data_IF_310098559242
#
_entry.id   IF_310098559242
#
_cell.length_a   1.000
_cell.length_b   1.000
_cell.length_c   1.000
_cell.angle_alpha   90.00
_cell.angle_beta   90.00
_cell.angle_gamma   90.00
#
_symmetry.space_group_name_H-M   'P 1'
#
loop_
_entity.id
_entity.type
_entity.pdbx_description
1 polymer ?
#
# COMPACT_ATOMS: atom_id res chain seq x y z
N UNK A 1 15.88 3.48 2.62
CA UNK A 1 14.80 3.29 3.93
C UNK A 1 13.73 4.53 4.07
N UNK A 2 12.72 4.09 3.83
CA UNK A 2 11.66 4.89 4.90
C UNK A 2 11.60 5.27 6.36
N UNK A 3 10.62 6.17 6.95
CA UNK A 3 10.53 6.16 8.26
C UNK A 3 8.50 6.34 8.02
N UNK A 4 8.40 5.59 8.93
CA UNK A 4 6.83 5.75 9.25
C UNK A 4 5.91 6.20 10.83
N UNK A 5 5.44 6.83 11.01
CA UNK A 5 4.88 7.11 12.22
C UNK A 5 4.10 6.31 12.32
N UNK A 6 3.70 5.60 13.63
CA UNK A 6 3.04 4.70 13.72
C UNK A 6 2.40 4.52 15.46
N UNK A 7 1.67 3.99 15.75
CA UNK A 7 1.37 3.90 17.12
C UNK A 7 1.64 2.73 17.80
N UNK A 8 2.46 2.65 18.63
CA UNK A 8 3.41 1.47 19.42
C UNK A 8 2.41 1.12 20.49
N UNK A 9 1.48 1.86 21.08
CA UNK A 9 0.20 1.81 21.75
C UNK A 9 -0.71 2.06 20.81
N UNK A 10 -2.07 1.41 20.56
CA UNK A 10 -2.93 2.51 19.62
C UNK A 10 -3.73 2.69 20.24
N UNK A 11 -4.51 3.74 19.51
CA UNK A 11 -6.01 4.29 20.62
C UNK A 11 -6.58 3.21 20.46
N UNK A 12 -7.97 3.45 21.64
CA UNK A 12 -9.12 2.59 21.64
C UNK A 12 -9.84 2.91 20.26
N UNK A 13 -10.49 1.57 20.46
CA UNK A 13 -12.17 1.60 19.47
C UNK A 13 -13.13 2.60 19.90
N UNK A 14 -13.25 2.72 21.23
CA UNK A 14 -13.85 3.63 21.32
C UNK A 14 -13.69 4.93 22.58
N UNK A 15 -14.14 5.63 23.03
CA UNK A 15 -14.04 6.72 23.98
C UNK A 15 -15.04 7.45 24.81
N UNK A 16 -15.35 8.12 25.62
CA UNK A 16 -16.37 8.44 26.33
C UNK A 16 -15.98 10.05 26.32
N UNK A 17 -17.37 10.43 25.79
CA UNK A 17 -17.49 12.07 25.63
C UNK A 17 -16.72 12.64 27.05
N UNK A 18 -15.40 13.87 26.93
CA UNK A 18 -14.89 14.06 27.88
C UNK A 18 -13.70 13.67 28.48
N UNK A 19 -13.67 12.30 27.86
CA UNK A 19 -12.47 11.36 28.40
C UNK A 19 -11.17 11.47 27.35
N UNK A 20 -10.12 11.82 27.65
CA UNK A 20 -9.09 11.92 26.26
C UNK A 20 -8.66 10.52 26.19
N UNK A 21 -8.39 10.33 24.31
CA UNK A 21 -8.09 9.66 23.80
C UNK A 21 -6.37 9.09 23.84
N UNK A 22 -5.97 8.16 24.26
CA UNK A 22 -4.83 8.28 25.03
C UNK A 22 -3.85 6.96 23.87
N UNK A 23 -2.65 7.55 23.60
CA UNK A 23 -1.69 6.02 22.42
C UNK A 23 -0.33 6.80 22.59
N UNK A 24 0.43 6.18 22.41
CA UNK A 24 2.15 6.15 22.05
C UNK A 24 2.03 6.23 20.57
N UNK A 25 2.52 7.41 20.13
CA UNK A 25 3.31 7.23 19.02
C UNK A 25 4.44 6.77 18.68
N UNK A 26 4.85 6.46 17.82
CA UNK A 26 6.50 5.90 17.04
C UNK A 26 7.02 6.23 16.08
N UNK A 27 8.02 6.72 15.89
CA UNK A 27 8.82 6.65 14.31
C UNK A 27 10.11 5.89 14.53
N UNK A 28 9.75 5.04 13.44
CA UNK A 28 10.79 3.44 13.20
C UNK A 28 10.51 2.98 11.80
N UNK A 29 11.50 2.45 10.86
CA UNK A 29 11.04 1.46 10.05
C UNK A 29 10.15 0.76 9.67
N UNK A 30 9.85 0.53 8.82
CA UNK A 30 8.66 -0.40 8.13
C UNK A 30 8.66 -1.27 9.36
N UNK A 31 9.94 -2.47 9.62
CA UNK A 31 9.69 -3.50 10.70
C UNK A 31 9.38 -2.83 11.88
N UNK A 32 9.67 -1.76 12.73
CA UNK A 32 8.67 -0.81 13.54
C UNK A 32 10.13 -1.27 14.74
N UNK A 33 11.06 -2.14 14.60
CA UNK A 33 12.67 -2.33 15.09
C UNK A 33 13.90 -0.94 15.31
N UNK A 34 14.15 -0.63 14.31
CA UNK A 34 15.06 0.40 14.61
C UNK A 34 14.03 2.00 14.46
N UNK A 35 14.33 2.72 15.45
CA UNK A 35 13.59 3.89 15.60
C UNK A 35 14.53 5.06 14.75
N UNK A 36 13.35 6.15 14.65
CA UNK A 36 14.48 7.00 13.95
C UNK A 36 15.00 7.90 14.67
N UNK A 37 16.22 8.04 13.88
CA UNK A 37 17.73 8.86 14.69
C UNK A 37 17.28 10.53 14.77
N UNK A 38 16.39 11.02 13.84
CA UNK A 38 16.08 12.46 13.62
C UNK A 38 15.40 13.05 14.14
N UNK A 39 15.36 14.20 14.43
CA UNK A 39 14.27 15.24 15.36
C UNK A 39 12.92 15.56 14.99
N UNK A 40 11.70 15.61 14.68
CA UNK A 40 10.63 15.50 14.07
C UNK A 40 9.39 16.06 14.66
N UNK A 41 8.99 17.06 14.47
CA UNK A 41 7.58 18.08 15.61
C UNK A 41 6.22 16.84 14.76
N UNK A 42 5.70 15.98 15.27
CA UNK A 42 4.80 15.64 15.57
C UNK A 42 3.54 15.97 15.42
N UNK A 43 2.78 16.01 14.98
CA UNK A 43 1.34 17.02 14.82
C UNK A 43 0.30 16.37 14.31
N UNK A 44 -0.78 16.49 15.69
CA UNK A 44 -2.14 15.82 15.35
C UNK A 44 -3.66 16.27 14.64
N UNK A 45 -4.34 15.86 13.88
CA UNK A 45 -5.82 16.93 13.74
C UNK A 45 -6.38 15.36 13.85
N UNK A 46 -7.84 15.84 13.81
CA UNK A 46 -9.17 15.00 13.94
C UNK A 46 -9.93 14.63 12.32
N UNK A 47 -10.34 13.92 12.35
CA UNK A 47 -10.72 14.08 10.60
C UNK A 47 -12.61 12.84 11.41
N UNK A 48 -13.41 13.28 10.40
CA UNK A 48 -14.85 13.16 11.01
C UNK A 48 -15.14 11.72 9.73
N UNK A 49 -15.94 11.44 10.14
CA UNK A 49 -16.44 10.38 8.82
C UNK A 49 -16.60 10.56 7.93
N UNK A 50 -17.10 11.46 7.50
CA UNK A 50 -17.38 11.92 5.96
C UNK A 50 -15.66 12.61 5.29
N UNK A 51 -14.55 11.99 5.81
CA UNK A 51 -13.16 12.10 5.66
C UNK A 51 -12.50 13.74 5.77
N UNK A 52 -13.82 14.84 6.13
CA UNK A 52 -13.25 16.40 6.46
C UNK A 52 -12.11 16.13 7.54
N UNK A 53 -11.64 16.68 7.47
CA UNK A 53 -10.46 17.36 8.16
C UNK A 53 -10.95 18.39 9.51
N UNK A 54 -10.85 18.61 10.34
CA UNK A 54 -11.26 19.46 11.70
C UNK A 54 -11.27 20.27 11.12
N UNK A 55 -11.83 21.39 11.66
CA UNK A 55 -11.96 23.13 10.75
C UNK A 55 -10.36 23.67 11.44
N UNK A 56 -10.28 22.99 13.11
CA UNK A 56 -9.11 23.75 13.76
C UNK A 56 -7.31 23.27 13.45
N UNK A 57 -7.35 22.29 11.95
CA UNK A 57 -6.19 21.97 11.02
C UNK A 57 -5.56 21.28 11.86
N UNK A 58 -4.55 20.99 11.72
CA UNK A 58 -2.97 20.70 12.92
C UNK A 58 -2.89 21.45 13.95
N UNK A 59 -2.67 20.72 15.09
CA UNK A 59 -2.09 21.19 15.94
C UNK A 59 -0.68 20.21 16.76
N UNK A 60 0.05 21.11 17.18
CA UNK A 60 1.90 20.27 17.30
C UNK A 60 1.36 19.58 18.86
N UNK A 61 1.66 18.42 18.45
CA UNK A 61 1.24 17.40 19.76
C UNK A 61 2.64 16.91 20.56
N UNK A 62 3.64 16.66 19.71
CA UNK A 62 5.20 16.87 20.74
C UNK A 62 6.43 16.99 19.56
N UNK A 63 7.40 16.90 20.01
CA UNK A 63 8.31 17.19 19.20
C UNK A 63 9.22 15.41 19.51
N UNK A 64 9.17 14.87 18.43
CA UNK A 64 10.11 13.37 18.77
C UNK A 64 11.64 13.49 18.95
N UNK A 65 12.01 13.00 19.94
CA UNK A 65 13.36 13.20 20.13
C UNK A 65 14.53 12.56 20.25
N UNK A 66 15.24 11.55 19.35
CA UNK A 66 16.12 10.51 19.42
C UNK A 66 16.67 9.64 21.05
N UNK A 67 16.30 8.88 21.21
CA UNK A 67 16.20 8.12 23.06
C UNK A 67 15.56 8.72 24.25
N UNK A 68 14.96 10.18 23.60
CA UNK A 68 13.88 10.69 25.34
C UNK A 68 12.71 10.82 25.22
N UNK A 69 12.16 10.72 24.08
CA UNK A 69 10.21 10.91 23.71
C UNK A 69 10.16 9.47 23.68
N UNK A 70 10.61 7.98 23.37
CA UNK A 70 10.28 6.97 22.99
C UNK A 70 9.48 6.64 24.23
N UNK A 71 8.13 5.57 23.98
CA UNK A 71 7.22 5.16 24.70
C UNK A 71 6.70 6.26 25.96
N UNK A 72 6.18 7.37 25.64
CA UNK A 72 5.40 8.32 26.51
C UNK A 72 4.17 8.09 25.80
N UNK A 73 3.37 7.57 26.91
CA UNK A 73 2.07 7.91 26.64
C UNK A 73 1.39 9.60 26.34
N UNK A 74 1.01 9.71 25.07
CA UNK A 74 0.05 10.80 24.94
C UNK A 74 -1.09 10.97 24.82
N UNK A 75 -1.96 12.14 25.04
CA UNK A 75 -3.41 12.15 25.06
C UNK A 75 -4.05 13.12 24.31
N UNK A 76 -5.05 13.32 23.51
CA UNK A 76 -5.75 14.37 22.73
C UNK A 76 -7.48 14.26 23.22
N UNK A 77 -7.92 15.06 23.68
CA UNK A 77 -9.17 15.82 23.89
C UNK A 77 -9.76 15.32 22.47
N UNK A 78 -11.05 14.84 22.50
CA UNK A 78 -12.24 15.08 21.07
C UNK A 78 -12.52 16.80 20.32
N UNK A 79 -12.73 16.35 19.18
CA UNK A 79 -13.31 18.01 18.89
C UNK A 79 -14.14 18.69 19.58
N UNK A 80 -14.61 19.58 20.12
CA UNK A 80 -15.38 20.41 20.90
C UNK A 80 -16.92 20.40 20.08
N UNK A 81 -16.66 19.63 18.80
CA UNK A 81 -18.23 19.53 17.94
C UNK A 81 -18.63 17.96 18.27
N UNK A 82 -17.63 17.38 18.73
CA UNK A 82 -17.85 15.73 18.97
C UNK A 82 -18.83 15.38 19.29
N UNK A 83 -20.13 14.41 19.28
CA UNK A 83 -21.25 13.93 20.12
C UNK A 83 -21.57 12.44 20.37
N UNK A 84 -21.86 12.01 21.36
CA UNK A 84 -22.02 10.51 21.43
C UNK A 84 -22.61 10.31 20.49
N UNK A 85 -22.41 8.91 19.75
CA UNK A 85 -22.65 8.59 18.66
C UNK A 85 -21.76 8.45 17.12
N UNK A 86 -20.92 9.44 17.81
CA UNK A 86 -19.81 10.13 16.16
C UNK A 86 -18.31 9.06 16.19
N UNK A 87 -18.14 9.02 15.09
CA UNK A 87 -16.76 8.44 14.70
C UNK A 87 -15.70 9.41 14.40
N UNK A 88 -14.68 9.27 15.07
CA UNK A 88 -13.22 10.29 14.13
C UNK A 88 -11.87 9.16 14.54
N UNK A 89 -11.28 9.72 13.47
CA UNK A 89 -10.05 9.03 13.30
C UNK A 89 -9.10 10.28 14.11
N UNK A 90 -8.14 9.41 14.19
CA UNK A 90 -6.74 10.59 15.00
C UNK A 90 -5.70 10.55 13.48
N UNK A 91 -5.60 11.16 13.71
CA UNK A 91 -4.63 11.30 12.30
C UNK A 91 -3.33 12.54 12.74
N UNK A 92 -2.22 11.48 12.59
CA UNK A 92 -0.72 11.81 12.98
C UNK A 92 0.24 12.04 11.29
N UNK A 93 0.66 13.18 11.75
CA UNK A 93 1.59 13.52 10.86
C UNK A 93 3.22 14.27 11.02
N UNK A 94 4.63 14.20 10.44
CA UNK A 94 5.76 14.69 10.77
C UNK A 94 5.86 15.65 10.16
N UNK A 95 6.47 17.18 10.47
CA UNK A 95 7.14 18.25 10.04
C UNK A 95 8.82 18.67 10.62
N UNK A 96 9.32 19.09 9.59
CA UNK A 96 10.74 19.48 10.35
C UNK A 96 10.51 21.37 10.51
N UNK A 97 9.22 21.34 10.24
CA UNK A 97 9.54 23.24 10.38
C UNK A 97 8.24 23.49 11.06
N UNK A 98 8.41 24.06 11.94
CA UNK A 98 7.96 24.76 13.49
C UNK A 98 6.66 25.07 13.12
N UNK A 99 6.11 25.48 11.84
CA UNK A 99 5.49 26.85 11.75
C UNK A 99 3.88 26.29 10.57
N UNK A 100 4.36 25.69 10.23
CA UNK A 100 2.81 25.18 8.94
C UNK A 100 3.57 23.66 8.45
N UNK A 101 1.74 22.55 9.05
CA UNK A 101 1.54 21.73 8.05
C UNK A 101 0.49 22.05 7.65
N UNK A 102 0.72 20.96 6.12
CA UNK A 102 -0.41 21.29 5.55
C UNK A 102 -1.85 20.12 5.51
N UNK A 103 -2.86 19.98 5.38
CA UNK A 103 -3.72 18.90 5.03
C UNK A 103 -3.22 17.85 3.86
N UNK A 104 -2.33 18.06 2.90
CA UNK A 104 -1.38 17.23 2.21
C UNK A 104 -0.64 16.39 3.07
N UNK A 105 0.05 16.93 3.78
CA UNK A 105 0.84 15.74 4.82
C UNK A 105 0.14 14.78 5.23
N UNK A 106 -0.95 14.21 5.27
CA UNK A 106 -1.99 13.05 5.28
C UNK A 106 -1.27 12.00 4.32
N UNK A 107 -1.13 12.68 3.35
CA UNK A 107 -1.31 11.44 1.77
C UNK A 107 -0.10 11.56 1.36
N UNK A 108 0.21 10.59 0.86
CA UNK A 108 1.33 9.92 0.51
C UNK A 108 1.78 10.19 -1.35
N UNK A 109 2.32 11.20 -1.36
CA UNK A 109 2.22 11.54 -2.88
C UNK A 109 3.18 10.48 -3.75
N UNK A 110 2.88 9.58 -4.29
CA UNK A 110 3.76 8.90 -5.35
C UNK A 110 4.38 9.58 -6.48
N UNK A 111 4.00 10.53 -6.47
CA UNK A 111 5.06 11.18 -8.03
C UNK A 111 5.86 12.70 -7.17
N UNK A 112 5.98 12.27 -6.00
CA UNK A 112 6.93 13.54 -5.70
C UNK A 112 8.07 12.91 -5.62
N UNK A 113 9.08 14.11 -6.10
CA UNK A 113 10.52 13.99 -6.31
C UNK A 113 11.38 13.22 -5.37
N UNK A 114 11.51 14.07 -4.20
CA UNK A 114 11.57 14.10 -2.76
C UNK A 114 10.71 12.87 -1.82
N UNK A 115 10.15 11.88 -2.71
CA UNK A 115 9.46 10.96 -2.24
C UNK A 115 10.03 9.92 -1.09
N UNK A 116 9.46 9.86 0.33
CA UNK A 116 9.83 9.87 1.73
C UNK A 116 11.14 10.10 2.34
N UNK A 117 11.27 11.70 2.37
CA UNK A 117 12.14 12.65 3.04
C UNK A 117 11.08 12.74 4.28
N UNK A 118 9.84 12.58 4.41
CA UNK A 118 9.66 12.54 6.10
C UNK A 118 9.18 11.61 6.47
N UNK A 119 8.33 11.17 7.51
CA UNK A 119 8.35 10.03 8.20
C UNK A 119 6.62 10.02 7.56
N UNK A 120 6.20 8.45 7.04
CA UNK A 120 4.48 8.78 6.58
C UNK A 120 4.08 8.90 7.66
N UNK A 121 2.84 9.22 7.34
CA UNK A 121 1.82 9.99 8.10
C UNK A 121 0.69 8.84 8.25
N UNK A 122 0.07 8.44 9.71
CA UNK A 122 -0.93 7.25 9.87
C UNK A 122 -2.20 8.11 10.71
N UNK A 123 -3.31 7.50 10.26
CA UNK A 123 -4.60 7.63 10.20
C UNK A 123 -4.83 6.13 11.17
N UNK A 124 -5.79 6.27 12.54
CA UNK A 124 -6.24 5.33 13.09
C UNK A 124 -7.87 5.41 12.60
N UNK A 125 -7.85 3.73 12.60
CA UNK A 125 -9.13 3.63 12.56
C UNK A 125 -10.31 4.37 13.12
N UNK A 126 -11.62 4.18 12.81
CA UNK A 126 -12.69 4.93 13.68
C UNK A 126 -12.94 5.19 14.84
N UNK A 127 -12.74 5.86 15.99
CA UNK A 127 -12.67 5.69 17.62
C UNK A 127 -14.16 6.42 17.48
N UNK A 128 -14.88 5.63 18.15
CA UNK A 128 -16.30 5.60 18.24
C UNK A 128 -16.94 6.63 19.94
N UNK A 129 -17.34 7.87 19.72
CA UNK A 129 -17.98 8.17 20.86
C UNK A 129 -18.88 8.01 21.51
N UNK A 130 -18.41 7.74 23.04
CA UNK A 130 -19.12 7.44 23.85
C UNK A 130 -19.77 8.38 24.72
N UNK A 131 -21.38 8.05 25.02
CA UNK A 131 -21.88 9.04 26.24
C UNK A 131 -20.94 8.94 27.37
N UNK A 132 -20.73 10.67 27.75
CA UNK A 132 -20.13 10.54 29.13
C UNK A 132 -20.60 9.99 30.21
N UNK A 133 -20.14 9.35 30.98
CA UNK A 133 -20.59 9.68 32.70
C UNK A 133 -21.29 10.77 32.87
N UNK A 134 -22.56 11.08 33.00
CA UNK A 134 -23.20 12.43 33.52
C UNK A 134 -23.03 11.69 35.29
N UNK A 135 -21.95 12.78 35.55
CA UNK A 135 -21.48 12.78 37.27
C UNK A 135 -23.17 13.66 37.76
N UNK A 136 -23.81 12.40 38.03
CA UNK A 136 -25.40 12.85 39.07
C UNK A 136 -24.73 13.41 40.59
N UNK A 137 -24.63 14.90 40.35
CA UNK A 137 -24.47 15.66 41.85
C UNK A 137 -25.51 15.64 42.06
N UNK A 138 -26.12 14.39 42.43
CA UNK A 138 -27.67 15.03 43.61
C UNK A 138 -27.23 14.11 44.20
N UNK A 139 -26.91 14.12 45.69
CA UNK A 139 -27.25 14.10 46.44
C UNK A 139 -27.85 12.74 47.18
N UNK A 140 -27.16 12.07 47.93
CA UNK A 140 -27.76 10.90 48.41
C UNK A 140 -26.87 10.90 50.14
N UNK A 141 -27.04 11.84 51.34
CA UNK A 141 -26.78 12.04 52.19
C UNK A 141 -26.38 10.49 53.16
N UNK A 142 -25.34 10.16 53.75
CA UNK A 142 -24.87 8.60 54.16
C UNK A 142 -25.40 9.15 55.58
N UNK A 143 -26.58 7.78 55.93
CA UNK A 143 -26.66 7.56 56.75
C UNK A 143 -25.66 6.49 57.98
N UNK A 144 -25.15 7.18 59.01
CA UNK A 144 -24.31 6.76 59.93
C UNK A 144 -24.06 5.04 59.97
N UNK A 145 -23.48 4.49 59.80
CA UNK A 145 -23.09 3.43 61.21
C UNK A 145 -21.28 3.06 60.79
N UNK A 146 -21.00 2.71 61.97
CA UNK A 146 -19.48 2.54 62.29
C UNK A 146 -19.25 1.08 61.82
N UNK A 147 -18.28 0.65 61.00
CA UNK A 147 -16.93 -0.15 61.23
C UNK A 147 -15.68 -0.24 60.54
N UNK A 148 -14.68 -0.47 60.86
CA UNK A 148 -12.97 -0.23 59.82
C UNK A 148 -12.87 -1.69 59.91
N UNK A 149 -12.80 -1.80 58.38
CA UNK A 149 -12.18 -2.83 57.64
C UNK A 149 -11.18 -2.30 56.62
N UNK A 150 -10.05 -2.48 57.40
CA UNK A 150 -8.37 -2.29 56.23
C UNK A 150 -9.09 -3.18 54.70
N UNK A 151 -9.74 -2.97 53.58
CA UNK A 151 -9.29 -3.34 52.57
C UNK A 151 -8.78 -2.28 51.56
N UNK A 152 -7.42 -2.99 51.13
CA UNK A 152 -6.82 -1.89 50.18
C UNK A 152 -7.81 -2.17 48.85
N UNK A 153 -7.87 -0.59 48.54
CA UNK A 153 -8.66 0.10 47.45
C UNK A 153 -8.00 -0.93 46.06
N UNK A 154 -8.51 -2.04 45.77
CA UNK A 154 -8.41 -2.75 44.19
C UNK A 154 -8.84 -0.95 43.32
N UNK A 155 -7.42 -0.38 42.24
CA UNK A 155 -8.20 0.43 41.07
C UNK A 155 -9.80 -0.25 40.89
N UNK A 156 -10.38 0.50 40.73
CA UNK A 156 -11.61 0.56 40.05
C UNK A 156 -11.73 0.28 38.69
N UNK A 157 -12.38 -0.65 37.89
CA UNK A 157 -12.54 -1.04 36.24
C UNK A 157 -12.22 0.09 35.75
N UNK A 158 -11.21 0.23 35.29
CA UNK A 158 -11.00 0.95 33.75
C UNK A 158 -12.08 0.00 33.08
N UNK A 159 -13.00 0.93 31.76
CA UNK A 159 -13.60 -0.42 31.34
C UNK A 159 -12.55 -0.47 30.00
N UNK A 160 -12.02 -1.78 30.02
CA UNK A 160 -11.22 -2.31 29.16
C UNK A 160 -11.77 -2.18 27.76
N UNK A 161 -11.69 -0.91 27.18
CA UNK A 161 -12.52 -0.56 25.50
C UNK A 161 -10.80 -1.60 24.87
N UNK A 162 -11.39 -2.17 23.97
CA UNK A 162 -10.35 -2.79 22.91
C UNK A 162 -9.80 -1.42 22.01
N UNK A 163 -7.84 -2.14 22.38
CA UNK A 163 -7.38 -1.28 21.61
C UNK A 163 -7.37 -2.01 19.97
N UNK A 164 -7.35 -0.23 19.01
CA UNK A 164 -7.18 -0.78 17.78
C UNK A 164 -6.02 -1.92 17.35
N UNK A 165 -6.52 -2.80 16.40
CA UNK A 165 -5.47 -3.64 15.54
C UNK A 165 -4.95 -3.41 14.56
N UNK A 166 -5.52 -2.15 14.01
CA UNK A 166 -5.19 -1.76 12.65
C UNK A 166 -4.73 -0.10 12.38
N UNK A 167 -4.36 0.26 10.98
CA UNK A 167 -4.05 1.92 11.27
C UNK A 167 -4.28 2.30 9.56
N UNK A 168 -4.53 3.06 8.68
CA UNK A 168 -4.59 3.59 7.50
C UNK A 168 -4.04 4.68 7.00
N UNK A 169 -2.95 4.10 5.77
CA UNK A 169 -2.35 5.24 5.02
C UNK A 169 -3.11 5.31 3.89
N UNK A 170 -3.29 7.04 2.84
CA UNK A 170 -3.34 7.72 1.95
C UNK A 170 -2.29 7.94 1.08
N UNK A 171 -2.60 7.10 -0.10
CA UNK A 171 -1.81 7.76 -1.40
C UNK A 171 -2.04 8.45 -2.20
N UNK A 172 -1.59 9.61 -2.63
CA UNK A 172 -1.97 9.79 -3.98
C UNK A 172 -1.98 9.40 -5.23
N UNK A 173 -2.42 9.45 -6.33
CA UNK A 173 -2.05 9.18 -7.58
C UNK A 173 -1.35 10.35 -8.45
N UNK A 174 -1.11 10.08 -9.53
CA UNK A 174 -0.30 11.29 -10.14
C UNK A 174 -1.65 12.36 -10.52
N UNK A 175 -1.37 13.16 -10.76
CA UNK A 175 -2.20 14.48 -11.10
C UNK A 175 -4.15 14.45 -10.83
N UNK A 176 -3.90 14.04 -9.33
CA UNK A 176 -5.04 13.91 -8.53
C UNK A 176 -5.66 12.80 -8.98
N UNK A 177 -5.56 12.08 -9.92
CA UNK A 177 -6.57 10.67 -10.06
C UNK A 177 -6.92 9.81 -9.16
N UNK A 178 -6.56 10.33 -8.00
CA UNK A 178 -7.71 9.41 -6.63
C UNK A 178 -6.63 9.65 -5.45
N UNK A 179 -6.90 8.92 -4.70
CA UNK A 179 -6.58 8.59 -3.33
C UNK A 179 -6.78 7.28 -2.49
N UNK A 180 -5.64 6.74 -2.87
CA UNK A 180 -5.84 4.99 -2.27
C UNK A 180 -5.66 5.01 -0.93
N UNK A 181 -6.77 4.05 -0.25
CA UNK A 181 -6.64 4.12 1.31
C UNK A 181 -6.35 2.74 1.51
N UNK A 182 -5.35 2.25 2.49
CA UNK A 182 -4.53 0.98 2.40
C UNK A 182 -4.95 0.88 4.41
N UNK A 183 -5.20 0.22 4.77
CA UNK A 183 -5.12 -0.63 5.53
C UNK A 183 -4.32 -1.81 6.11
N UNK A 184 -3.38 -1.74 7.24
CA UNK A 184 -2.18 -2.03 7.51
C UNK A 184 -2.87 -2.97 9.12
N UNK A 185 -2.47 -4.25 9.43
CA UNK A 185 -2.44 -4.63 10.88
C UNK A 185 -1.11 -4.33 11.83
N UNK A 186 -1.31 -3.83 12.38
CA UNK A 186 0.05 -3.70 13.40
C UNK A 186 0.34 -4.94 13.97
N UNK A 187 -0.12 -6.10 13.96
CA UNK A 187 0.35 -7.08 14.52
C UNK A 187 1.87 -7.45 14.08
N UNK A 188 2.12 -8.16 15.07
CA UNK A 188 3.70 -9.09 14.29
C UNK A 188 3.68 -9.51 13.30
N UNK A 189 2.46 -9.81 12.54
CA UNK A 189 2.29 -10.61 11.35
C UNK A 189 3.29 -9.77 10.53
N UNK A 190 3.88 -10.80 9.44
CA UNK A 190 4.60 -9.66 8.40
C UNK A 190 4.17 -9.39 6.98
N UNK A 191 2.74 -10.51 6.47
CA UNK A 191 1.78 -10.50 5.58
C UNK A 191 1.40 -9.32 5.26
N UNK A 192 0.92 -8.71 6.66
CA UNK A 192 -0.24 -8.07 7.02
C UNK A 192 0.43 -6.51 7.10
N UNK A 193 1.61 -5.65 6.66
CA UNK A 193 2.10 -5.01 6.97
C UNK A 193 2.45 -4.27 5.15
N UNK A 194 2.98 -3.13 5.77
CA UNK A 194 3.08 -2.51 4.56
C UNK A 194 5.01 -2.27 4.86
N UNK A 195 5.38 -2.84 3.75
CA UNK A 195 6.94 -2.56 3.42
C UNK A 195 7.58 -1.10 2.82
N UNK A 196 8.85 -1.39 2.84
CA UNK A 196 9.47 -0.12 1.98
C UNK A 196 9.30 -0.70 0.72
N UNK A 197 9.82 -1.47 0.16
CA UNK A 197 9.99 -1.91 -1.24
C UNK A 197 8.39 -1.93 -1.73
N UNK A 198 7.57 -2.35 -1.52
CA UNK A 198 6.29 -2.52 -2.28
C UNK A 198 5.97 -0.46 -2.24
N UNK A 199 6.29 0.13 -1.33
CA UNK A 199 6.06 1.58 -0.93
C UNK A 199 6.97 2.41 -2.12
N UNK A 200 8.30 1.70 -2.41
CA UNK A 200 9.07 2.13 -3.59
C UNK A 200 8.79 2.10 -4.71
N UNK A 201 8.26 0.61 -4.88
CA UNK A 201 8.07 0.81 -6.30
C UNK A 201 6.89 1.14 -6.90
N UNK A 202 5.66 1.49 -5.89
CA UNK A 202 4.64 2.03 -6.11
C UNK A 202 5.16 3.56 -6.46
N UNK A 203 6.31 4.01 -5.92
CA UNK A 203 6.18 5.57 -6.31
C UNK A 203 6.96 5.57 -7.65
N UNK A 204 7.56 4.60 -8.09
CA UNK A 204 8.30 4.30 -9.22
C UNK A 204 7.46 4.02 -10.27
N UNK A 205 6.55 3.48 -10.34
CA UNK A 205 5.50 2.96 -11.06
C UNK A 205 4.86 4.63 -11.37
N UNK A 206 4.47 5.18 -10.20
CA UNK A 206 3.27 6.09 -10.70
C UNK A 206 4.35 7.08 -11.28
N UNK A 207 5.47 7.25 -10.98
CA UNK A 207 6.68 8.15 -11.84
C UNK A 207 6.70 7.85 -13.27
N UNK A 208 7.00 6.77 -13.78
CA UNK A 208 7.47 5.77 -14.78
C UNK A 208 5.54 6.20 -15.64
N UNK A 209 4.62 6.10 -15.14
CA UNK A 209 3.80 6.10 -15.82
C UNK A 209 3.11 7.72 -16.11
N UNK A 210 3.33 8.21 -15.29
CA UNK A 210 2.86 10.05 -15.22
C UNK A 210 3.80 10.81 -16.10
N UNK A 211 5.09 10.41 -16.42
CA UNK A 211 5.88 11.41 -16.62
C UNK A 211 6.69 10.19 -18.27
N UNK A 212 6.47 10.65 -19.20
CA UNK A 212 6.83 10.04 -20.60
C UNK A 212 8.13 10.43 -19.87
N UNK A 213 9.32 10.01 -20.31
CA UNK A 213 10.55 10.05 -20.23
C UNK A 213 10.98 11.23 -21.42
N UNK A 214 11.87 12.37 -20.83
CA UNK A 214 12.60 13.14 -21.95
C UNK A 214 13.65 12.36 -22.52
N UNK A 215 14.21 12.43 -23.53
CA UNK A 215 15.37 11.72 -24.11
C UNK A 215 16.62 12.24 -23.30
N UNK A 216 16.89 10.48 -22.67
CA UNK A 216 18.29 10.82 -22.28
C UNK A 216 18.15 9.23 -21.43
N UNK A 217 18.96 8.41 -21.67
CA UNK A 217 19.55 7.36 -21.05
C UNK A 217 18.07 6.71 -20.25
N UNK A 218 16.83 5.92 -20.67
CA UNK A 218 15.81 5.35 -20.27
C UNK A 218 16.68 3.87 -20.37
N UNK A 219 17.17 2.80 -19.29
CA UNK A 219 17.69 1.63 -19.76
C UNK A 219 16.25 1.05 -20.61
N UNK A 220 16.99 0.42 -21.72
CA UNK A 220 15.57 -0.44 -22.48
C UNK A 220 15.05 -1.13 -22.14
N UNK A 221 15.48 -2.46 -21.05
CA UNK A 221 14.37 -2.65 -20.42
C UNK A 221 13.06 -1.67 -19.92
N UNK A 222 13.40 -0.32 -18.92
CA UNK A 222 12.07 0.01 -18.82
C UNK A 222 11.29 0.68 -19.64
N UNK A 223 11.94 0.60 -21.14
CA UNK A 223 10.69 1.45 -21.99
C UNK A 223 10.25 -0.16 -22.67
N UNK A 224 10.59 -1.06 -22.96
CA UNK A 224 9.50 -2.61 -22.83
C UNK A 224 8.68 -2.76 -21.68
N UNK A 225 9.28 -2.34 -20.39
CA UNK A 225 8.30 -2.60 -19.37
C UNK A 225 7.49 -2.17 -19.81
N UNK A 226 7.94 -0.53 -19.57
CA UNK A 226 6.45 0.93 -19.53
C UNK A 226 5.64 0.02 -20.99
N UNK A 227 5.72 -0.18 -22.13
CA UNK A 227 5.42 -0.65 -23.30
C UNK A 227 4.23 -1.98 -22.96
N UNK A 228 5.53 -2.94 -22.27
CA UNK A 228 4.47 -4.13 -22.16
C UNK A 228 3.10 -3.30 -21.14
N UNK A 229 3.08 -2.96 -20.24
CA UNK A 229 1.87 -2.23 -19.24
C UNK A 229 0.66 -1.62 -20.41
N UNK A 230 1.30 -0.21 -21.32
CA UNK A 230 0.61 0.57 -22.30
C UNK A 230 -0.41 0.09 -23.58
N UNK A 231 0.64 -1.37 -24.24
CA UNK A 231 0.28 -1.55 -25.39
C UNK A 231 -1.39 -2.32 -25.30
N UNK A 232 -1.68 -1.31 -26.40
CA UNK A 232 -3.19 -1.47 -26.74
C UNK A 232 -3.04 -3.49 -27.02
N UNK A 233 -3.79 -4.22 -26.36
CA UNK A 233 -4.07 -5.76 -26.91
C UNK A 233 -5.32 -5.48 -27.76
N UNK A 234 -5.40 -6.50 -29.10
CA UNK A 234 -6.47 -6.52 -29.29
C UNK A 234 -7.49 -7.23 -28.55
N UNK A 235 -8.42 -7.09 -28.79
CA UNK A 235 -9.52 -7.11 -27.66
C UNK A 235 -9.99 -8.27 -27.06
N UNK A 236 -9.52 -9.51 -27.67
CA UNK A 236 -9.19 -10.69 -27.40
C UNK A 236 -8.74 -11.56 -25.96
N UNK A 237 -7.23 -10.45 -25.29
CA UNK A 237 -6.90 -10.84 -24.26
C UNK A 237 -6.63 -9.84 -23.64
N UNK A 238 -6.75 -9.82 -22.06
CA UNK A 238 -6.22 -8.74 -21.01
C UNK A 238 -4.67 -8.62 -20.76
N UNK A 239 -4.03 -7.50 -20.52
CA UNK A 239 -2.83 -7.81 -19.74
C UNK A 239 -2.87 -8.55 -18.48
N UNK A 240 -1.89 -9.46 -18.37
CA UNK A 240 -2.19 -10.64 -17.48
C UNK A 240 -1.16 -10.09 -16.36
N UNK A 241 -0.78 -10.15 -14.95
CA UNK A 241 -0.08 -9.20 -14.21
C UNK A 241 -0.55 -10.38 -12.90
N UNK A 242 0.48 -10.70 -12.48
CA UNK A 242 0.59 -11.64 -10.92
C UNK A 242 1.69 -10.96 -10.03
N UNK A 243 1.38 -10.73 -8.85
CA UNK A 243 2.16 -10.05 -7.85
C UNK A 243 2.60 -11.17 -6.37
N UNK A 244 3.17 -11.64 -6.32
CA UNK A 244 4.41 -12.08 -4.94
C UNK A 244 4.36 -11.03 -4.12
N UNK A 245 3.29 -11.63 -2.91
CA UNK A 245 3.22 -9.83 -1.85
C UNK A 245 2.35 -9.38 -1.23
N UNK A 246 2.45 -8.33 -0.66
CA UNK A 246 1.83 -7.84 0.25
C UNK A 246 0.13 -6.91 -0.35
N UNK A 247 0.39 -6.73 -1.98
CA UNK A 247 -0.99 -6.46 -2.46
C UNK A 247 -1.10 -5.17 -2.95
N UNK A 248 0.19 -4.16 -2.36
CA UNK A 248 0.15 -2.56 -2.22
C UNK A 248 0.22 -2.19 -3.89
N UNK A 249 1.44 -3.25 -4.56
CA UNK A 249 1.97 -2.58 -5.95
C UNK A 249 0.61 -2.76 -6.91
N UNK A 250 -0.09 -4.12 -6.93
CA UNK A 250 -1.23 -4.04 -7.66
C UNK A 250 -2.31 -3.17 -7.97
N UNK A 251 -2.78 -3.09 -6.60
CA UNK A 251 -3.48 -1.92 -6.04
C UNK A 251 -3.32 -0.55 -6.96
N UNK A 252 -2.25 0.12 -6.78
CA UNK A 252 -1.06 1.27 -7.16
C UNK A 252 -1.07 1.29 -8.59
N UNK A 253 -1.12 0.03 -8.84
CA UNK A 253 -0.87 -0.53 -10.64
C UNK A 253 -2.10 -0.09 -10.95
N UNK A 254 -3.50 -1.24 -10.61
CA UNK A 254 -4.23 -0.82 -10.95
C UNK A 254 -5.03 0.11 -11.60
N UNK A 255 -5.14 0.76 -10.16
CA UNK A 255 -5.49 2.35 -10.70
C UNK A 255 -4.90 3.24 -11.01
N UNK A 256 -3.43 2.92 -11.42
CA UNK A 256 -2.46 3.58 -12.29
C UNK A 256 -2.88 3.36 -13.98
N UNK A 257 -3.01 1.88 -14.08
CA UNK A 257 -3.88 1.46 -15.26
C UNK A 257 -5.49 2.10 -15.91
N UNK A 258 -6.06 2.16 -14.74
CA UNK A 258 -7.61 2.99 -15.03
C UNK A 258 -7.29 3.63 -15.32
N UNK A 259 -6.69 4.74 -15.03
CA UNK A 259 -6.72 6.13 -15.23
C UNK A 259 -5.97 6.36 -16.55
N UNK A 260 -4.41 5.78 -16.88
CA UNK A 260 -4.30 5.90 -18.18
C UNK A 260 -5.05 5.66 -19.65
N UNK A 261 -5.90 4.71 -19.40
CA UNK A 261 -7.09 4.63 -19.94
C UNK A 261 -7.70 5.54 -20.10
N UNK A 262 -8.12 6.40 -18.90
CA UNK A 262 -9.29 7.29 -19.04
C UNK A 262 -8.41 8.72 -19.48
N UNK A 263 -7.61 8.95 -19.36
CA UNK A 263 -6.67 10.21 -19.86
C UNK A 263 -6.59 10.13 -21.29
N UNK A 264 -5.88 8.77 -21.64
CA UNK A 264 -6.26 8.99 -23.15
C UNK A 264 -7.90 8.81 -24.21
N UNK A 265 -8.58 8.34 -23.33
CA UNK A 265 -9.84 8.75 -23.84
C UNK A 265 -10.56 9.98 -24.09
N UNK A 266 -10.08 11.19 -23.39
CA UNK A 266 -10.47 12.35 -23.20
C UNK A 266 -9.84 13.57 -24.43
N UNK A 267 -8.87 13.29 -24.71
CA UNK A 267 -8.05 13.54 -26.05
C UNK A 267 -8.38 14.12 -26.88
N UNK A 268 -9.56 12.76 -27.47
CA UNK A 268 -9.93 12.74 -28.81
C UNK A 268 -11.52 12.73 -28.97
N UNK A 269 -12.11 13.55 -28.34
CA UNK A 269 -13.73 13.85 -28.52
C UNK A 269 -13.79 15.18 -29.79
N UNK A 270 -13.22 15.29 -30.73
CA UNK A 270 -12.86 15.60 -31.93
C UNK A 270 -13.33 14.93 -33.20
N UNK A 271 -13.26 13.90 -33.02
CA UNK A 271 -12.77 13.41 -34.54
C UNK A 271 -13.97 11.56 -34.15
N UNK A 272 -14.26 11.51 -35.25
CA UNK A 272 -15.20 10.09 -35.31
C UNK A 272 -14.15 9.36 -35.55
N UNK A 273 -14.08 8.17 -34.71
CA UNK A 273 -12.63 7.35 -35.08
C UNK A 273 -13.50 6.30 -34.69
N UNK A 274 -13.21 4.76 -35.34
CA UNK A 274 -13.28 3.26 -35.22
C UNK A 274 -13.34 2.56 -33.61
N UNK A 275 -14.38 1.81 -33.27
CA UNK A 275 -14.23 1.27 -31.86
C UNK A 275 -13.00 0.69 -31.63
N UNK A 276 -12.35 2.01 -30.60
CA UNK A 276 -10.49 1.66 -30.11
C UNK A 276 -10.59 0.47 -29.04
N UNK A 277 -9.67 -0.42 -29.41
CA UNK A 277 -9.06 -1.04 -28.00
C UNK A 277 -9.07 -0.96 -26.81
N UNK A 278 -10.09 -1.07 -25.82
CA UNK A 278 -10.16 -0.95 -24.20
C UNK A 278 -8.93 -1.74 -23.68
N UNK A 279 -8.35 -0.88 -22.91
CA UNK A 279 -7.08 -1.56 -22.18
C UNK A 279 -7.88 -2.01 -20.96
N UNK A 280 -7.65 -3.99 -20.62
CA UNK A 280 -8.15 -4.67 -20.56
C UNK A 280 -7.12 -5.09 -19.29
N UNK A 281 -6.96 -5.52 -18.04
CA UNK A 281 -6.25 -5.93 -17.39
C UNK A 281 -6.71 -6.87 -16.41
N UNK A 282 -5.97 -8.11 -15.97
CA UNK A 282 -6.27 -9.07 -15.06
C UNK A 282 -4.78 -8.92 -14.03
N UNK A 283 -4.94 -8.86 -13.06
CA UNK A 283 -4.36 -8.61 -11.98
C UNK A 283 -3.91 -9.45 -10.55
N UNK A 284 -3.57 -10.55 -10.53
CA UNK A 284 -3.37 -11.03 -9.36
C UNK A 284 -2.60 -11.00 -7.91
N UNK A 285 -3.62 -11.13 -6.93
CA UNK A 285 -2.84 -10.30 -5.86
C UNK A 285 -2.51 -11.62 -4.94
N UNK A 286 -1.45 -11.73 -4.87
CA UNK A 286 -1.35 -13.63 -4.26
C UNK A 286 -0.53 -13.36 -2.83
N UNK A 287 -0.82 -13.98 -1.80
CA UNK A 287 0.14 -14.01 -0.59
C UNK A 287 -0.18 -15.59 0.03
N UNK A 288 0.23 -15.62 1.44
CA UNK A 288 -0.36 -16.65 1.89
C UNK A 288 -2.27 -16.78 2.51
N UNK A 289 -3.19 -17.65 2.71
CA UNK A 289 -4.25 -17.48 3.11
C UNK A 289 -4.77 -16.78 4.23
N UNK A 290 -3.43 -16.22 5.05
CA UNK A 290 -3.39 -15.37 6.20
C UNK A 290 -3.78 -13.78 5.88
N UNK A 291 -3.43 -13.46 5.14
CA UNK A 291 -3.84 -12.70 4.42
C UNK A 291 -4.76 -11.73 3.24
N UNK A 292 -4.95 -12.38 2.75
CA UNK A 292 -6.06 -12.68 1.76
C UNK A 292 -7.31 -11.72 2.56
N UNK A 293 -7.78 -12.25 3.46
CA UNK A 293 -8.87 -11.13 3.56
C UNK A 293 -8.34 -9.77 3.90
N UNK A 294 -7.11 -9.11 4.00
CA UNK A 294 -6.84 -7.87 4.46
C UNK A 294 -6.63 -7.57 3.22
N UNK A 295 -5.94 -7.99 1.72
CA UNK A 295 -5.88 -8.00 0.50
C UNK A 295 -7.56 -7.85 0.30
N UNK A 296 -7.94 -7.97 0.33
CA UNK A 296 -9.36 -8.16 -0.26
C UNK A 296 -10.05 -6.70 0.22
N UNK A 297 -10.09 -6.59 1.68
CA UNK A 297 -10.56 -5.62 2.12
C UNK A 297 -9.96 -4.17 1.36
N UNK A 298 -8.92 -4.18 1.60
CA UNK A 298 -8.29 -2.93 0.88
C UNK A 298 -8.51 -3.18 -0.66
N UNK A 299 -8.78 -3.99 -1.91
CA UNK A 299 -9.14 -4.19 -2.85
C UNK A 299 -10.91 -3.54 -2.54
N UNK A 300 -11.52 -4.07 -1.94
CA UNK A 300 -12.71 -3.89 -1.69
C UNK A 300 -13.49 -1.97 -1.81
N UNK A 301 -12.54 -1.95 -0.62
CA UNK A 301 -12.17 -0.47 -0.21
C UNK A 301 -11.53 0.73 -1.28
N UNK A 302 -10.90 -0.04 -2.40
CA UNK A 302 -10.38 1.29 -3.67
C UNK A 302 -11.02 0.74 -4.67
N UNK A 303 -12.12 -0.14 -4.70
CA UNK A 303 -12.84 -0.23 -5.95
C UNK A 303 -13.31 0.93 -7.00
N UNK A 304 -13.34 2.05 -6.44
CA UNK A 304 -13.96 2.83 -7.35
C UNK A 304 -12.94 3.55 -8.15
N UNK A 305 -11.67 3.06 -7.56
CA UNK A 305 -10.38 3.34 -8.31
C UNK A 305 -10.18 2.82 -9.93
N UNK A 306 -10.38 1.67 -9.44
CA UNK A 306 -10.67 0.58 -10.98
C UNK A 306 -12.44 0.34 -12.11
N UNK A 307 -13.19 0.65 -11.16
CA UNK A 307 -14.40 0.01 -11.90
C UNK A 307 -15.23 1.67 -12.18
N UNK A 308 -14.30 2.78 -13.06
CA UNK A 308 -14.48 3.52 -13.98
C UNK A 308 -15.56 3.50 -14.90
N UNK A 309 -16.89 3.20 -15.53
CA UNK A 309 -16.84 3.02 -17.08
C UNK A 309 -18.45 2.59 -16.77
N UNK A 310 -19.07 3.16 -16.10
CA UNK A 310 -20.51 3.22 -15.72
C UNK A 310 -20.82 4.53 -16.09
N UNK A 311 -20.91 4.71 -17.16
CA UNK A 311 -21.94 5.95 -17.85
C UNK A 311 -23.52 5.18 -17.75
N UNK A 312 -24.08 5.64 -16.80
CA UNK A 312 -25.38 4.94 -16.62
C UNK A 312 -26.60 6.12 -17.29
N UNK A 313 -26.60 6.19 -18.42
CA UNK A 313 -27.58 6.55 -19.66
C UNK A 313 -28.52 5.54 -18.53
N UNK A 314 -29.68 6.11 -18.02
CA UNK A 314 -30.97 4.81 -17.64
C UNK A 314 -31.05 4.87 -19.37
N UNK A 315 -31.52 3.58 -19.57
CA UNK A 315 -32.49 3.04 -20.78
C UNK A 315 -31.87 2.79 -22.20
N UNK A 316 -30.83 2.52 -21.63
CA UNK A 316 -30.27 1.47 -23.11
C UNK A 316 -29.81 0.11 -22.52
N UNK A 317 -29.93 -0.82 -23.22
CA UNK A 317 -29.45 -2.51 -22.73
C UNK A 317 -27.91 -1.94 -23.70
N UNK A 318 -27.11 -2.34 -22.85
CA UNK A 318 -25.65 -2.88 -23.50
C UNK A 318 -25.12 -1.07 -23.45
N UNK A 319 -24.66 -1.11 -21.79
CA UNK A 319 -23.67 -0.29 -21.50
C UNK A 319 -22.33 -0.80 -21.58
N UNK A 320 -21.71 0.08 -22.65
CA UNK A 320 -20.54 -0.02 -23.41
C UNK A 320 -19.08 0.55 -22.50
N UNK A 321 -18.86 -0.54 -21.56
CA UNK A 321 -17.73 -0.80 -20.28
C UNK A 321 -16.37 -0.23 -21.66
N UNK A 322 -15.66 0.88 -21.01
CA UNK A 322 -14.67 1.51 -21.58
C UNK A 322 -13.31 1.23 -20.84
N UNK A 323 -13.13 0.46 -19.38
CA UNK A 323 -12.01 0.27 -18.82
C UNK A 323 -12.64 -1.47 -17.76
N UNK A 324 -11.46 -2.26 -18.05
CA UNK A 324 -11.90 -3.17 -17.16
C UNK A 324 -10.53 -3.65 -16.58
N UNK A 325 -10.52 -3.14 -15.45
CA UNK A 325 -9.12 -3.82 -14.41
C UNK A 325 -10.25 -4.71 -13.38
N UNK A 326 -9.53 -5.89 -13.64
CA UNK A 326 -9.89 -7.00 -12.98
C UNK A 326 -9.40 -7.60 -11.75
N UNK A 327 -9.01 -7.00 -10.57
CA UNK A 327 -8.55 -7.70 -9.43
C UNK A 327 -8.94 -8.66 -8.49
N UNK A 328 -8.17 -9.54 -8.24
CA UNK A 328 -8.20 -10.21 -7.67
C UNK A 328 -7.37 -11.12 -6.82
N UNK A 329 -7.76 -11.00 -5.20
CA UNK A 329 -6.95 -11.54 -4.44
C UNK A 329 -7.08 -13.24 -4.32
N UNK A 330 -6.13 -14.06 -4.10
CA UNK A 330 -5.74 -15.37 -4.18
C UNK A 330 -4.68 -15.95 -3.28
N UNK A 331 -5.20 -17.09 -2.43
CA UNK A 331 -3.76 -18.15 -1.69
C UNK A 331 -2.45 -18.38 -2.88
N UNK A 332 -1.10 -17.68 -3.24
CA UNK A 332 -0.61 -18.62 -3.49
C UNK A 332 0.92 -19.41 -2.75
N UNK A 333 0.69 -20.36 -2.23
CA UNK A 333 1.94 -20.95 -1.29
C UNK A 333 3.17 -21.13 -1.45
N UNK A 334 4.31 -20.80 -2.10
CA UNK A 334 5.16 -20.62 -2.66
C UNK A 334 5.76 -22.41 -2.41
N UNK A 335 5.48 -23.15 -1.07
CA UNK A 335 5.79 -24.42 -0.71
C UNK A 335 5.03 -25.54 -1.50
N UNK A 336 3.79 -24.57 -2.09
CA UNK A 336 3.43 -25.94 -3.02
C UNK A 336 2.90 -25.87 -4.50
N UNK A 337 2.38 -26.62 -5.33
CA UNK A 337 2.49 -26.37 -6.72
C UNK A 337 1.13 -25.34 -7.24
N UNK A 338 1.74 -25.03 -8.34
CA UNK A 338 1.30 -23.72 -8.40
C UNK A 338 -0.22 -24.22 -9.35
N UNK A 339 -1.09 -23.56 -9.08
CA UNK A 339 -2.72 -24.28 -9.33
C UNK A 339 -3.28 -23.88 -10.26
N UNK A 340 -4.04 -24.86 -11.13
CA UNK A 340 -4.51 -24.07 -12.49
C UNK A 340 -5.55 -22.89 -12.36
N UNK A 341 -6.10 -22.97 -11.50
CA UNK A 341 -6.89 -21.56 -11.42
C UNK A 341 -6.20 -20.67 -11.46
N UNK A 342 -4.76 -19.74 -10.90
CA UNK A 342 -4.09 -19.12 -11.16
C UNK A 342 -3.92 -18.47 -12.80
N UNK A 343 -3.97 -19.50 -13.30
CA UNK A 343 -3.69 -19.49 -14.99
C UNK A 343 -5.44 -18.65 -15.46
N UNK A 344 -5.71 -17.32 -15.80
CA UNK A 344 -7.05 -16.97 -17.12
C UNK A 344 -7.17 -18.09 -17.80
N UNK A 345 -8.33 -18.39 -18.40
CA UNK A 345 -8.58 -19.52 -19.41
C UNK A 345 -9.16 -18.63 -20.50
N UNK A 346 -9.09 -18.96 -21.50
CA UNK A 346 -9.63 -18.30 -22.94
C UNK A 346 -10.94 -19.40 -22.87
N UNK A 347 -12.89 -18.43 -23.33
CA UNK A 347 -13.89 -18.84 -23.05
C UNK A 347 -13.95 -20.14 -23.39
N UNK A 348 -13.16 -19.57 -25.00
CA UNK A 348 -13.79 -20.17 -26.64
C UNK A 348 -13.02 -20.99 -26.94
N UNK A 349 -11.27 -21.07 -26.47
CA UNK A 349 -10.71 -22.22 -26.91
C UNK A 349 -10.23 -23.07 -25.73
N UNK A 350 -10.35 -22.58 -24.27
CA UNK A 350 -9.73 -23.02 -23.31
C UNK A 350 -8.68 -23.43 -22.72
N UNK A 351 -7.50 -22.55 -23.95
CA UNK A 351 -6.37 -22.24 -23.55
C UNK A 351 -5.85 -21.45 -22.45
N UNK A 352 -5.23 -21.78 -21.53
CA UNK A 352 -4.38 -20.71 -20.58
C UNK A 352 -3.56 -19.72 -20.86
N UNK A 353 -4.02 -18.50 -20.79
CA UNK A 353 -2.76 -17.69 -20.69
C UNK A 353 -1.68 -17.42 -19.76
N UNK A 354 -0.81 -17.32 -20.44
CA UNK A 354 0.25 -16.69 -19.69
C UNK A 354 0.70 -15.63 -18.78
N UNK A 355 1.42 -15.22 -18.06
CA UNK A 355 1.26 -13.55 -17.47
C UNK A 355 2.26 -13.21 -18.28
N UNK A 356 1.76 -11.47 -18.20
CA UNK A 356 2.77 -10.12 -19.24
C UNK A 356 3.79 -10.22 -18.00
N UNK A 357 3.66 -10.02 -16.98
CA UNK A 357 4.35 -9.28 -15.80
C UNK A 357 3.91 -9.95 -14.75
N UNK A 358 5.37 -10.65 -13.90
CA UNK A 358 5.25 -10.58 -12.31
C UNK A 358 5.89 -9.62 -11.74
N UNK A 359 5.38 -9.09 -10.81
CA UNK A 359 6.15 -8.50 -9.81
C UNK A 359 6.21 -9.29 -8.92
N UNK A 360 7.22 -9.19 -7.52
CA UNK A 360 7.79 -9.15 -6.66
C UNK A 360 8.42 -7.88 -5.96
N UNK A 361 7.55 -7.97 -4.84
CA UNK A 361 7.82 -6.57 -3.72
C UNK A 361 7.81 -7.45 -2.24
N UNK A 362 8.81 -7.51 -1.69
CA UNK A 362 9.02 -8.02 -0.17
C UNK A 362 8.76 -9.39 0.07
N UNK A 363 9.49 -10.23 -1.11
CA UNK A 363 9.60 -11.26 -1.15
C UNK A 363 10.78 -11.89 -0.56
N UNK A 364 12.48 -10.96 -0.24
CA UNK A 364 13.55 -11.50 -0.08
C UNK A 364 13.52 -11.45 1.07
N UNK A 365 13.26 -11.10 2.43
CA UNK A 365 13.52 -11.40 3.61
C UNK A 365 13.90 -12.50 4.18
N UNK A 366 13.20 -13.71 3.70
CA UNK A 366 13.51 -15.12 4.40
C UNK A 366 14.46 -15.68 3.46
N UNK A 367 15.38 -15.91 3.47
CA UNK A 367 16.60 -16.94 2.76
C UNK A 367 16.25 -18.53 2.53
N UNK A 368 15.83 -18.61 3.50
CA UNK A 368 15.22 -20.00 3.96
C UNK A 368 14.03 -20.59 2.41
N UNK A 369 13.66 -19.73 2.43
CA UNK A 369 11.95 -19.53 1.32
C UNK A 369 12.66 -19.21 -0.26
N UNK A 370 13.53 -18.96 -0.75
CA UNK A 370 14.62 -18.93 -1.69
C UNK A 370 14.30 -20.10 -2.60
N UNK A 371 14.48 -21.22 -2.45
CA UNK A 371 14.23 -22.43 -3.24
C UNK A 371 12.47 -22.27 -3.70
N UNK A 372 12.05 -22.35 -2.86
CA UNK A 372 10.25 -22.58 -3.50
C UNK A 372 9.65 -21.02 -3.68
N UNK A 373 10.38 -20.12 -3.80
CA UNK A 373 10.11 -18.85 -4.43
C UNK A 373 10.66 -19.04 -5.63
N UNK A 374 11.72 -19.07 -5.62
CA UNK A 374 12.36 -19.50 -7.30
C UNK A 374 11.77 -20.56 -8.40
N UNK A 375 11.47 -21.97 -7.68
CA UNK A 375 10.92 -22.82 -8.51
C UNK A 375 8.57 -22.31 -8.48
N UNK A 376 8.23 -21.41 -7.86
CA UNK A 376 7.60 -20.38 -8.01
C UNK A 376 7.43 -19.95 -9.07
N UNK A 377 8.50 -19.04 -9.45
CA UNK A 377 8.69 -17.88 -10.17
C UNK A 377 9.47 -18.66 -11.46
N UNK A 378 10.11 -19.65 -11.72
CA UNK A 378 10.01 -20.46 -12.52
C UNK A 378 9.01 -21.10 -13.47
N UNK A 379 7.67 -21.72 -12.10
CA UNK A 379 6.74 -22.21 -13.45
C UNK A 379 5.76 -21.24 -13.72
N UNK A 380 6.02 -19.82 -13.17
CA UNK A 380 5.19 -18.94 -13.30
C UNK A 380 5.85 -18.36 -14.89
N UNK A 381 6.97 -18.26 -15.10
CA UNK A 381 7.93 -18.02 -16.21
C UNK A 381 7.87 -18.65 -17.45
N UNK A 382 7.71 -20.12 -17.08
CA UNK A 382 7.48 -21.33 -18.10
C UNK A 382 6.04 -20.68 -18.56
N UNK A 383 5.13 -20.76 -17.68
CA UNK A 383 3.70 -20.67 -17.99
C UNK A 383 2.73 -22.30 -18.63
N UNK A 384 1.82 -21.28 -19.08
CA UNK A 384 0.92 -22.84 -19.87
C UNK A 384 1.15 -22.83 -20.92
N UNK A 385 1.76 -23.97 -21.83
CA UNK A 385 2.19 -24.23 -23.18
C UNK A 385 1.29 -23.21 -24.44
N UNK A 386 1.20 -22.16 -24.18
CA UNK A 386 0.47 -21.27 -24.89
C UNK A 386 1.45 -20.27 -25.74
N UNK A 387 0.98 -19.81 -26.65
CA UNK A 387 1.84 -18.71 -27.79
C UNK A 387 1.96 -17.05 -26.77
N UNK A 388 3.18 -16.78 -26.53
CA UNK A 388 3.06 -15.59 -26.17
C UNK A 388 4.43 -15.34 -26.08
N UNK A 389 4.52 -13.75 -24.98
CA UNK A 389 6.17 -13.54 -24.95
C UNK A 389 6.69 -14.25 -23.46
N UNK A 390 7.75 -14.45 -23.14
CA UNK A 390 8.17 -14.48 -22.00
C UNK A 390 7.41 -13.66 -21.26
N UNK A 391 7.37 -13.89 -19.75
CA UNK A 391 6.94 -12.58 -18.72
C UNK A 391 7.97 -11.78 -18.55
N UNK A 392 7.85 -10.21 -18.01
CA UNK A 392 8.80 -9.77 -16.98
C UNK A 392 8.58 -9.94 -16.03
N UNK A 393 10.30 -9.74 -15.20
CA UNK A 393 9.92 -9.79 -13.71
C UNK A 393 10.01 -8.34 -13.40
N UNK A 394 9.14 -7.70 -12.62
CA UNK A 394 10.05 -6.35 -11.72
C UNK A 394 9.94 -7.37 -10.21
N UNK A 395 11.51 -6.79 -10.06
CA UNK A 395 11.70 -7.55 -8.43
C UNK A 395 11.88 -5.56 -8.07
N UNK A 396 11.47 -5.66 -6.68
CA UNK A 396 11.70 -4.18 -5.23
C UNK A 396 12.39 -4.83 -4.22
N UNK A 397 13.60 -4.83 -4.51
CA UNK A 397 14.25 -4.94 -3.38
C UNK A 397 15.05 -4.04 -2.34
N UNK A 398 14.69 -4.37 -0.81
CA UNK A 398 15.77 -3.33 0.06
C UNK A 398 16.48 -4.47 1.25
N UNK A 399 17.93 -4.02 0.85
CA UNK A 399 18.73 -4.96 1.55
C UNK A 399 18.64 -4.98 2.82
N UNK A 400 18.63 -5.80 3.52
CA UNK A 400 18.56 -6.02 5.19
C UNK A 400 19.47 -6.99 5.75
N UNK A 401 19.81 -7.96 4.94
CA UNK A 401 21.18 -8.69 5.21
C UNK A 401 21.81 -9.20 4.09
N UNK A 402 22.97 -9.38 4.05
CA UNK A 402 23.53 -9.61 2.58
C UNK A 402 23.83 -10.95 2.24
N UNK A 403 23.26 -11.64 2.82
CA UNK A 403 22.81 -13.32 2.55
C UNK A 403 21.75 -13.25 1.21
N UNK A 404 20.43 -11.96 1.86
CA UNK A 404 19.58 -12.12 0.84
C UNK A 404 20.31 -11.78 -0.50
N UNK A 405 21.36 -11.42 -0.68
CA UNK A 405 22.28 -11.49 -2.50
C UNK A 405 21.77 -12.69 -2.89
N UNK A 406 22.08 -13.98 -1.77
CA UNK A 406 22.20 -15.28 -2.89
C UNK A 406 20.85 -15.18 -3.73
N UNK A 407 19.75 -14.97 -3.57
CA UNK A 407 18.92 -14.99 -4.71
C UNK A 407 18.85 -14.71 -6.10
N UNK A 408 19.86 -13.73 -6.20
CA UNK A 408 19.98 -13.52 -7.61
C UNK A 408 21.42 -14.80 -8.24
N UNK A 409 22.40 -15.34 -7.27
CA UNK A 409 22.87 -16.58 -7.64
C UNK A 409 22.13 -17.66 -7.96
N UNK A 410 21.69 -17.85 -7.27
CA UNK A 410 20.09 -19.07 -6.89
C UNK A 410 19.25 -18.67 -8.10
N UNK A 411 18.68 -17.30 -9.04
CA UNK A 411 18.05 -17.66 -9.29
C UNK A 411 18.98 -17.27 -11.31
N UNK A 412 19.85 -17.14 -11.26
CA UNK A 412 21.04 -17.11 -12.67
C UNK A 412 21.12 -18.56 -12.30
N UNK A 413 21.29 -19.44 -11.62
CA UNK A 413 21.39 -21.11 -11.43
C UNK A 413 20.47 -21.49 -12.18
N UNK A 414 19.34 -20.95 -12.80
CA UNK A 414 17.76 -21.45 -12.67
C UNK A 414 17.53 -21.20 -14.08
N UNK A 415 18.99 -20.25 -14.86
CA UNK A 415 18.55 -19.28 -16.26
C UNK A 415 17.65 -18.09 -16.09
N UNK A 416 17.72 -17.50 -14.73
CA UNK A 416 16.58 -16.62 -14.61
C UNK A 416 18.08 -15.19 -14.06
N UNK A 417 17.97 -13.83 -15.06
CA UNK A 417 18.87 -12.81 -14.78
C UNK A 417 17.81 -11.75 -14.53
N UNK A 418 18.66 -11.00 -13.42
CA UNK A 418 17.97 -9.84 -12.77
C UNK A 418 19.01 -8.80 -13.17
N UNK A 419 18.23 -7.63 -13.43
CA UNK A 419 18.96 -6.66 -13.96
C UNK A 419 18.72 -5.22 -13.40
N UNK A 420 19.43 -4.14 -12.32
CA UNK A 420 19.03 -3.29 -11.70
C UNK A 420 18.92 -2.36 -12.59
N UNK A 421 17.74 -1.48 -12.45
CA UNK A 421 17.28 -0.41 -13.78
C UNK A 421 17.30 0.89 -12.92
N UNK A 422 17.25 0.95 -11.84
CA UNK A 422 16.62 2.01 -10.92
C UNK A 422 17.03 1.87 -9.29
N UNK A 423 16.55 2.65 -8.88
CA UNK A 423 16.34 2.72 -6.77
C UNK A 423 15.54 4.24 -6.43
N UNK A 424 15.26 3.73 -5.20
CA UNK A 424 13.95 4.40 -4.76
C UNK A 424 15.09 5.26 -3.22
N UNK A 425 15.60 6.02 -3.22
CA UNK A 425 15.89 6.75 -2.01
C UNK A 425 14.93 7.11 -0.95
N UNK A 426 15.05 6.46 0.18
CA UNK A 426 14.26 7.28 1.60
C UNK A 426 15.18 8.41 1.99
N UNK A 427 14.95 8.32 3.70
CA UNK A 427 15.57 8.99 4.21
C UNK A 427 17.25 8.53 4.98
N UNK A 428 17.06 7.10 4.64
CA UNK A 428 18.24 6.34 4.88
C UNK A 428 18.58 5.37 4.33
N UNK A 429 19.75 4.96 4.37
CA UNK A 429 20.10 3.77 3.26
C UNK A 429 19.80 2.34 4.46
N UNK A 430 19.64 1.38 2.96
CA UNK A 430 19.72 1.10 2.18
C UNK A 430 18.66 1.51 1.36
N UNK A 431 18.22 2.08 0.47
CA UNK A 431 17.43 2.40 -1.06
C UNK A 431 17.02 1.14 -1.28
N UNK A 432 15.60 1.25 -1.86
CA UNK A 432 14.74 0.02 -2.44
C UNK A 432 15.37 0.23 -4.01
N UNK A 433 16.59 -1.00 -4.12
CA UNK A 433 16.60 -1.17 -5.39
C UNK A 433 15.40 -1.51 -6.74
N UNK A 434 15.33 -0.77 -7.51
CA UNK A 434 14.43 -1.79 -8.48
C UNK A 434 14.89 -2.57 -9.74
N UNK A 435 14.55 -3.67 -9.56
CA UNK A 435 15.42 -4.67 -10.83
C UNK A 435 14.34 -5.25 -11.64
N UNK A 436 14.31 -4.89 -13.08
CA UNK A 436 14.16 -5.94 -14.34
C UNK A 436 14.64 -7.25 -14.54
N UNK A 437 13.67 -8.38 -14.51
CA UNK A 437 13.94 -10.07 -15.15
C UNK A 437 13.33 -10.50 -15.94
N UNK A 438 13.80 -11.80 -15.91
CA UNK A 438 13.27 -12.94 -17.13
C UNK A 438 14.46 -13.83 -16.88
N UNK A 439 13.55 -14.64 -18.06
CA UNK A 439 14.84 -15.73 -18.74
C UNK A 439 16.32 -15.07 -19.25
N UNK A 440 16.89 -15.48 -18.52
CA UNK A 440 18.56 -15.01 -19.13
C UNK A 440 18.32 -14.80 -20.62
N UNK A 441 17.79 -15.40 -21.46
CA UNK A 441 18.45 -15.81 -22.49
C UNK A 441 17.28 -14.30 -23.45
N UNK A 442 16.21 -13.97 -22.84
CA UNK A 442 15.30 -13.00 -23.40
C UNK A 442 15.78 -11.15 -22.76
N UNK A 443 16.47 -11.74 -21.34
CA UNK A 443 17.01 -10.07 -21.21
C UNK A 443 18.24 -9.97 -21.74
N UNK A 444 19.00 -10.58 -21.86
CA UNK A 444 20.50 -10.53 -22.61
C UNK A 444 20.31 -10.54 -24.05
N UNK A 445 19.29 -10.68 -25.09
CA UNK A 445 18.91 -10.28 -25.89
C UNK A 445 18.28 -8.66 -26.13
N UNK A 446 18.14 -7.87 -25.01
CA UNK A 446 17.95 -6.90 -25.11
C UNK A 446 19.07 -5.98 -24.23
N UNK A 447 19.77 -6.48 -23.59
CA UNK A 447 20.84 -6.04 -22.59
C UNK A 447 21.80 -5.98 -24.07
N UNK A 448 22.60 -6.51 -25.10
CA UNK A 448 23.52 -7.20 -25.64
C UNK A 448 23.57 -6.16 -26.61
N UNK A 449 22.09 -5.79 -27.12
CA UNK A 449 22.35 -4.48 -27.96
C UNK A 449 23.04 -3.04 -27.54
N UNK A 450 22.61 -2.88 -26.49
CA UNK A 450 23.10 -1.73 -25.58
C UNK A 450 24.59 -1.67 -25.60
N UNK A 451 25.20 -2.72 -25.42
CA UNK A 451 27.06 -2.27 -25.61
C UNK A 451 27.46 -2.59 -27.15
N UNK A 452 26.36 -2.42 -27.94
CA UNK A 452 27.04 -2.61 -29.67
C UNK A 452 27.25 -0.94 -30.00
N UNK A 453 27.10 -0.16 -28.85
CA UNK A 453 27.21 1.49 -29.64
C UNK A 453 28.06 2.30 -28.31
N UNK A 454 28.29 1.47 -27.67
CA UNK A 454 29.31 1.82 -26.47
C UNK A 454 30.45 1.26 -26.62
#
# INVERSE_FOLDING_TARGET
MFEYLSFLRPPPEACPLGQPVTFVPQIANDLRTEPCETEHNIYFTWQSDSGALHRGGFTKLTTWKPGSTSYKPLSVAFPNEARPGDTWRLCLAASLDSNKISPRSLVLDLTQPEFGRLPFPVISLPISVLAGETRDTRAARPASSKQPFKAKSKPTAEHNVAKQEKIERLYSLPSNWGTLRITEQTSFDLDKKIWDSGVGVSSWLAKLLAKPESPGQSHELIGLFRDRLQSARDGARALQIIELGTGLVSLVLGALLAEYNRSTSNVDRGQEVEPRSVLRARILVTDLSSAIELIDYNRLSNSHLFDSGINAVEGSEETTRTCRIELHAMELDWDNPISTSVWDKDRMSGVHYPFDIIVMADVTYNTASFGALLDTLTGLLQGPSGSGSSPLVLLAYKCRDPAERTLWVNALARGIAFVRVDAVKGVREPEVEIWLGGWERDVNSFWSAARADE
#
